data_IF_608777906275
#
_entry.id   IF_608777906275
#
_cell.length_a   1.000
_cell.length_b   1.000
_cell.length_c   1.000
_cell.angle_alpha   90.00
_cell.angle_beta   90.00
_cell.angle_gamma   90.00
#
_symmetry.space_group_name_H-M   'P 1'
#
loop_
_entity.id
_entity.type
_entity.pdbx_description
1 polymer ?
#
# COMPACT_ATOMS: atom_id res chain seq x y z
N UNK A 1 67.60 -3.11 -14.40
CA UNK A 1 66.62 -3.79 -15.77
C UNK A 1 66.50 -4.66 -14.87
N UNK A 2 65.92 -5.40 -13.82
CA UNK A 2 64.24 -5.24 -13.75
C UNK A 2 64.04 -4.69 -12.26
N UNK A 3 63.28 -3.61 -11.95
CA UNK A 3 62.79 -3.63 -10.82
C UNK A 3 61.37 -4.54 -10.56
N UNK A 4 60.99 -5.18 -9.57
CA UNK A 4 59.87 -6.37 -9.17
C UNK A 4 59.41 -5.17 -8.01
N UNK A 5 58.09 -4.66 -8.85
CA UNK A 5 57.21 -3.78 -7.69
C UNK A 5 56.06 -4.71 -7.70
N UNK A 6 56.04 -4.50 -6.06
CA UNK A 6 54.89 -5.76 -5.27
C UNK A 6 53.95 -5.07 -5.76
N UNK A 7 52.81 -5.39 -5.92
CA UNK A 7 51.62 -5.32 -5.91
C UNK A 7 51.23 -5.09 -5.15
N UNK A 8 51.13 -4.08 -3.92
CA UNK A 8 49.73 -4.34 -2.87
C UNK A 8 48.33 -4.08 -3.77
N UNK A 9 47.59 -4.87 -3.64
CA UNK A 9 46.04 -4.73 -3.60
C UNK A 9 45.78 -4.36 -2.73
N UNK A 10 44.49 -3.31 -3.17
CA UNK A 10 43.89 -2.29 -2.24
C UNK A 10 42.76 -3.44 -1.32
N UNK A 11 43.29 -3.36 0.04
CA UNK A 11 41.92 -3.75 1.60
C UNK A 11 41.30 -2.94 1.06
N UNK A 12 40.03 -3.52 1.24
CA UNK A 12 38.53 -3.43 0.86
C UNK A 12 38.29 -2.30 2.28
N UNK A 13 38.47 -0.99 1.87
CA UNK A 13 37.64 -0.19 3.18
C UNK A 13 36.56 -0.61 3.48
N UNK A 14 36.61 -1.45 4.48
CA UNK A 14 34.91 -1.51 5.27
C UNK A 14 34.83 -0.33 5.49
N UNK A 15 33.48 0.07 5.55
CA UNK A 15 33.14 1.50 5.62
C UNK A 15 32.20 1.41 7.25
N UNK A 16 33.72 2.26 8.27
CA UNK A 16 33.63 2.86 9.18
C UNK A 16 32.29 3.34 9.39
N UNK A 17 31.31 2.66 10.02
CA UNK A 17 29.82 3.87 9.93
C UNK A 17 30.55 4.81 10.87
N UNK A 18 30.48 6.05 11.09
CA UNK A 18 30.30 7.11 11.77
C UNK A 18 30.59 6.64 13.27
N UNK A 19 31.01 7.36 14.36
CA UNK A 19 30.65 7.34 15.82
C UNK A 19 29.54 7.24 16.00
N UNK A 20 29.17 8.39 15.84
CA UNK A 20 28.01 9.12 15.63
C UNK A 20 26.39 7.88 15.31
N UNK A 21 26.70 7.88 13.99
CA UNK A 21 26.00 6.84 13.65
C UNK A 21 25.52 5.17 14.24
N UNK A 22 26.79 5.01 15.27
CA UNK A 22 26.70 3.98 16.36
C UNK A 22 26.33 4.53 17.54
N UNK A 23 26.28 5.58 18.36
CA UNK A 23 25.30 6.17 18.88
C UNK A 23 23.91 6.39 18.96
N UNK A 24 23.85 6.85 17.53
CA UNK A 24 22.32 7.02 17.25
C UNK A 24 21.58 5.67 17.62
N UNK A 25 22.44 4.66 16.54
CA UNK A 25 21.95 3.25 17.08
C UNK A 25 21.36 3.02 18.22
N UNK A 26 22.49 3.18 18.80
CA UNK A 26 22.24 2.26 20.11
C UNK A 26 21.51 3.66 21.50
N UNK A 27 21.46 4.53 21.12
CA UNK A 27 20.41 5.89 22.15
C UNK A 27 18.57 5.06 21.43
N UNK A 28 18.48 5.14 20.20
CA UNK A 28 17.68 4.57 19.53
C UNK A 28 17.26 3.22 20.03
N UNK A 29 17.61 2.10 19.68
CA UNK A 29 17.14 0.43 20.55
C UNK A 29 16.97 0.44 21.79
N UNK A 30 17.56 1.86 22.86
CA UNK A 30 17.44 1.58 24.17
C UNK A 30 15.94 2.51 24.99
N UNK A 31 15.51 3.00 23.84
CA UNK A 31 14.52 4.22 23.97
C UNK A 31 13.69 3.39 23.40
N UNK A 32 13.45 2.65 22.09
CA UNK A 32 12.89 1.47 21.40
C UNK A 32 12.21 0.66 22.93
N UNK A 33 13.36 -0.22 23.53
CA UNK A 33 13.56 -1.19 24.62
C UNK A 33 12.80 -0.36 26.04
N UNK A 34 12.74 1.64 26.27
CA UNK A 34 12.12 1.81 27.23
C UNK A 34 10.85 2.03 27.05
N UNK A 35 10.53 2.07 25.65
CA UNK A 35 9.13 2.69 25.15
C UNK A 35 8.00 0.76 25.21
N UNK A 36 8.87 -0.05 25.11
CA UNK A 36 8.34 -1.35 25.26
C UNK A 36 7.77 -1.49 26.70
N UNK A 37 8.98 -1.41 27.14
CA UNK A 37 8.65 -2.15 28.93
C UNK A 37 7.43 -1.25 29.57
N UNK A 38 7.17 0.10 29.30
CA UNK A 38 6.36 1.27 29.64
C UNK A 38 4.58 0.60 28.84
N UNK A 39 4.89 0.43 27.69
CA UNK A 39 3.73 -0.38 26.98
C UNK A 39 3.03 -1.62 27.83
N UNK A 40 4.25 -2.11 28.30
CA UNK A 40 3.87 -3.22 29.11
C UNK A 40 3.36 -3.37 30.56
N UNK A 41 3.53 -1.96 31.38
CA UNK A 41 3.31 -1.45 32.44
C UNK A 41 1.60 -1.00 31.90
N UNK A 42 1.41 -0.56 30.35
CA UNK A 42 -0.06 -0.44 30.61
C UNK A 42 -0.86 0.75 30.96
N UNK A 43 -0.33 1.61 32.11
CA UNK A 43 -0.59 2.40 32.77
C UNK A 43 -1.04 3.90 30.93
N UNK A 44 -2.01 4.67 30.99
CA UNK A 44 -2.04 5.67 30.28
C UNK A 44 -1.05 6.76 30.24
N UNK A 45 -0.48 7.41 31.75
CA UNK A 45 1.19 7.98 32.15
C UNK A 45 2.16 6.96 31.37
N UNK A 46 1.94 5.92 31.53
CA UNK A 46 3.30 5.08 30.60
C UNK A 46 3.03 5.04 29.22
N UNK A 47 1.98 4.76 28.65
CA UNK A 47 1.66 5.07 27.22
C UNK A 47 1.78 6.09 26.81
N UNK A 48 1.71 7.16 27.40
CA UNK A 48 2.25 8.61 26.76
C UNK A 48 3.78 8.13 27.14
N UNK A 49 4.22 8.40 27.96
CA UNK A 49 5.74 7.94 28.17
C UNK A 49 6.28 7.27 27.12
N UNK A 50 5.69 6.23 26.47
CA UNK A 50 6.23 5.12 25.93
C UNK A 50 5.84 6.31 24.77
N UNK A 51 5.23 7.08 24.50
CA UNK A 51 5.03 7.57 22.64
C UNK A 51 6.22 8.66 22.77
N UNK A 52 6.51 9.21 23.73
CA UNK A 52 7.51 10.11 23.71
C UNK A 52 8.92 9.72 23.72
N UNK A 53 9.29 8.30 24.13
CA UNK A 53 10.53 7.42 23.66
C UNK A 53 10.39 7.12 22.19
N UNK A 54 9.14 7.18 21.63
CA UNK A 54 8.90 6.19 20.19
C UNK A 54 9.28 7.55 19.52
N UNK A 55 9.01 8.72 19.79
CA UNK A 55 9.28 9.95 18.76
C UNK A 55 10.78 10.07 18.90
N UNK A 56 11.77 10.20 20.07
CA UNK A 56 12.92 10.81 20.28
C UNK A 56 13.66 9.27 19.76
N UNK A 57 13.22 7.89 19.40
CA UNK A 57 13.72 6.65 18.68
C UNK A 57 13.45 6.99 17.22
N UNK A 58 12.30 7.38 16.64
CA UNK A 58 12.33 8.11 15.74
C UNK A 58 13.28 9.17 14.75
N UNK A 59 13.38 10.19 15.77
CA UNK A 59 14.33 10.83 15.89
C UNK A 59 16.04 10.50 15.51
N UNK A 60 15.99 9.96 16.55
CA UNK A 60 17.43 9.18 16.89
C UNK A 60 18.17 8.68 15.67
N UNK A 61 17.32 7.46 15.31
CA UNK A 61 17.28 6.22 14.08
C UNK A 61 17.94 6.89 12.86
N UNK A 62 18.85 6.12 11.83
CA UNK A 62 18.80 6.58 10.70
C UNK A 62 17.21 6.68 9.92
N UNK A 63 16.75 7.46 9.35
CA UNK A 63 15.70 7.47 8.61
C UNK A 63 15.11 6.31 7.73
N UNK A 64 15.85 5.72 7.06
CA UNK A 64 15.95 4.66 6.37
C UNK A 64 15.84 2.75 6.87
N UNK A 65 16.41 3.03 7.78
CA UNK A 65 16.63 2.14 9.56
C UNK A 65 15.78 1.17 9.49
N UNK A 66 14.85 -0.20 9.59
CA UNK A 66 14.43 -1.29 10.07
C UNK A 66 14.15 -0.44 11.78
N UNK A 67 14.97 -0.19 12.32
CA UNK A 67 14.96 0.12 13.65
C UNK A 67 13.94 1.45 14.06
N UNK A 68 14.43 2.40 12.54
CA UNK A 68 13.61 3.67 12.83
C UNK A 68 11.84 3.48 12.25
N UNK A 69 11.69 1.95 11.57
CA UNK A 69 10.15 1.82 10.87
C UNK A 69 9.53 0.87 11.97
N UNK A 70 10.26 -0.13 12.47
CA UNK A 70 9.69 -0.64 14.15
C UNK A 70 9.17 0.84 14.88
N UNK A 71 9.91 1.59 15.19
CA UNK A 71 9.81 2.22 16.17
C UNK A 71 8.70 3.45 15.98
N UNK A 72 8.49 4.26 14.48
CA UNK A 72 7.63 4.77 14.03
C UNK A 72 5.78 3.57 14.54
N UNK A 73 5.84 2.54 14.05
CA UNK A 73 5.18 1.21 14.00
C UNK A 73 4.96 1.34 15.69
N UNK A 74 5.46 1.12 16.20
CA UNK A 74 5.73 1.54 17.74
C UNK A 74 4.46 2.55 18.39
N UNK A 75 5.23 3.79 17.76
CA UNK A 75 4.71 4.76 17.70
C UNK A 75 3.06 4.95 17.59
N UNK A 76 2.52 4.59 16.26
CA UNK A 76 1.15 4.24 15.88
C UNK A 76 0.62 3.39 16.97
N UNK A 77 1.00 2.17 16.92
CA UNK A 77 0.15 1.09 17.62
C UNK A 77 -0.06 1.67 18.92
N UNK A 78 1.01 3.02 20.06
CA UNK A 78 0.96 3.45 21.18
C UNK A 78 -0.40 4.79 21.34
N UNK A 79 -0.43 5.35 20.46
CA UNK A 79 -1.09 6.32 20.15
C UNK A 79 -2.82 5.67 19.71
N UNK A 80 -2.63 4.82 18.98
CA UNK A 80 -4.35 3.83 18.58
C UNK A 80 -4.94 3.33 19.85
N UNK A 81 -3.92 2.80 20.88
CA UNK A 81 -3.72 2.28 22.15
C UNK A 81 -4.93 3.05 22.94
N UNK A 82 -4.11 4.39 22.86
CA UNK A 82 -4.40 5.87 24.07
C UNK A 82 -5.99 6.05 23.38
N UNK A 83 -6.20 6.17 22.05
CA UNK A 83 -7.35 6.29 21.34
C UNK A 83 -8.36 5.58 21.89
N UNK A 84 -8.07 4.60 22.05
CA UNK A 84 -9.02 3.43 21.88
C UNK A 84 -9.54 3.65 23.35
N UNK A 85 -8.54 3.66 24.24
CA UNK A 85 -9.34 4.23 26.00
C UNK A 85 -9.76 5.93 25.53
N UNK A 86 -9.46 6.33 25.04
CA UNK A 86 -10.56 7.44 25.19
C UNK A 86 -9.58 8.67 25.97
N UNK A 87 -8.19 8.35 26.12
CA UNK A 87 -7.29 9.56 26.94
C UNK A 87 -7.41 10.82 26.05
N UNK A 88 -6.94 11.70 26.82
CA UNK A 88 -7.31 13.05 26.27
C UNK A 88 -6.11 13.46 25.10
N UNK A 89 -6.19 14.08 24.08
CA UNK A 89 -5.50 14.56 23.12
C UNK A 89 -5.11 13.80 22.50
N UNK A 90 -4.95 12.27 21.96
CA UNK A 90 -4.96 11.70 21.24
C UNK A 90 -5.66 11.14 19.99
N UNK A 91 -5.01 11.53 18.95
CA UNK A 91 -6.20 11.30 17.55
C UNK A 91 -5.38 10.01 16.72
N UNK A 92 -6.64 8.94 16.14
CA UNK A 92 -6.29 7.86 15.40
C UNK A 92 -5.80 8.72 13.82
N UNK A 93 -5.95 9.84 13.82
CA UNK A 93 -5.18 10.47 12.55
C UNK A 93 -3.83 10.59 13.05
N UNK A 94 -2.59 10.93 13.83
CA UNK A 94 -1.79 10.84 14.42
C UNK A 94 -1.35 9.29 14.56
N UNK A 95 -1.90 8.42 14.78
CA UNK A 95 -1.69 6.62 14.49
C UNK A 95 -1.23 6.48 13.31
N UNK A 96 -1.95 6.85 12.34
CA UNK A 96 -2.38 6.69 10.72
C UNK A 96 -0.89 7.34 10.74
N UNK A 97 -0.85 8.28 10.53
CA UNK A 97 0.81 8.97 10.16
C UNK A 97 1.71 8.50 10.56
N UNK A 98 1.70 8.05 11.85
CA UNK A 98 3.36 7.45 12.42
C UNK A 98 2.60 5.22 11.70
N UNK A 99 1.98 4.83 11.38
CA UNK A 99 1.99 3.44 10.68
C UNK A 99 2.19 4.23 8.80
N UNK A 100 2.22 5.39 8.25
CA UNK A 100 2.33 5.65 7.08
C UNK A 100 3.77 5.60 6.50
N UNK A 101 4.42 6.12 8.03
CA UNK A 101 6.01 6.45 8.52
C UNK A 101 6.70 5.58 8.47
N UNK A 102 6.13 4.30 9.23
CA UNK A 102 6.56 2.61 9.26
C UNK A 102 6.50 2.27 7.46
N UNK A 103 5.58 2.70 7.31
CA UNK A 103 5.18 2.21 6.12
C UNK A 103 6.36 2.26 4.40
N UNK A 104 7.04 3.67 5.08
CA UNK A 104 7.98 3.99 4.06
C UNK A 104 9.23 3.40 4.15
N UNK A 105 9.19 2.86 4.80
CA UNK A 105 10.86 2.21 5.68
C UNK A 105 10.42 0.45 5.36
N UNK A 106 9.03 -0.19 6.11
CA UNK A 106 8.59 -1.16 5.74
C UNK A 106 7.79 -1.34 4.60
N UNK A 107 8.78 -2.12 3.39
CA UNK A 107 7.95 -2.35 2.13
C UNK A 107 7.63 -3.56 2.16
N UNK A 108 6.89 -4.12 0.88
CA UNK A 108 6.35 -5.99 0.65
C UNK A 108 7.45 -6.35 0.55
N UNK A 109 8.75 -5.60 -0.40
CA UNK A 109 10.07 -6.31 -0.93
C UNK A 109 11.10 -6.18 -0.15
N UNK A 110 11.01 -5.19 1.17
CA UNK A 110 12.31 -5.82 2.12
C UNK A 110 12.22 -6.21 3.46
N UNK A 111 10.68 -5.60 3.64
CA UNK A 111 10.56 -6.25 5.29
C UNK A 111 9.06 -7.03 5.05
N UNK A 112 8.18 -7.89 4.28
CA UNK A 112 7.22 -8.24 3.94
C UNK A 112 6.16 -8.88 5.27
N UNK A 113 6.54 -9.59 5.98
CA UNK A 113 5.84 -9.82 7.20
C UNK A 113 5.92 -8.35 7.88
N UNK A 114 6.97 -7.57 8.34
CA UNK A 114 6.88 -6.62 9.08
C UNK A 114 5.69 -5.05 8.56
N UNK A 115 5.80 -5.37 6.85
CA UNK A 115 4.93 -4.43 6.33
C UNK A 115 3.26 -4.46 6.47
N UNK A 116 3.11 -6.15 6.36
CA UNK A 116 1.66 -6.51 6.72
C UNK A 116 1.15 -6.53 8.13
N UNK A 117 1.91 -6.22 9.43
CA UNK A 117 1.69 -5.91 10.40
C UNK A 117 1.45 -4.18 10.24
N UNK A 118 2.42 -3.62 9.69
CA UNK A 118 1.89 -2.01 9.64
C UNK A 118 0.82 -1.98 9.03
N UNK A 119 0.20 -2.68 8.09
CA UNK A 119 -0.93 -2.41 7.33
C UNK A 119 -1.83 -2.79 7.69
N UNK A 120 -1.79 -4.19 8.17
CA UNK A 120 -2.90 -4.18 9.46
C UNK A 120 -3.24 -3.11 10.64
N UNK A 121 -2.18 -2.42 11.19
CA UNK A 121 -2.07 -1.46 12.03
C UNK A 121 -2.93 -0.53 11.70
N UNK A 122 -2.51 0.25 10.42
CA UNK A 122 -2.91 1.38 9.47
C UNK A 122 -4.41 0.90 9.10
N UNK A 123 -5.27 -0.05 8.58
CA UNK A 123 -6.35 -0.71 8.61
C UNK A 123 -7.40 -0.64 10.05
N UNK A 124 -6.60 -0.53 11.52
CA UNK A 124 -7.23 -0.49 11.82
C UNK A 124 -7.71 1.32 12.75
N UNK A 125 -6.27 2.08 12.57
CA UNK A 125 -6.02 3.50 12.86
C UNK A 125 -7.08 3.96 11.70
N UNK A 126 -7.18 3.63 10.41
CA UNK A 126 -8.57 3.91 9.68
C UNK A 126 -10.02 3.89 10.14
N UNK A 127 -10.08 2.50 10.79
CA UNK A 127 -11.73 1.96 11.09
C UNK A 127 -11.69 2.59 12.67
N UNK A 128 -10.96 2.89 13.17
CA UNK A 128 -11.59 3.64 14.39
C UNK A 128 -11.63 5.31 14.62
N UNK A 129 -11.72 5.92 12.98
CA UNK A 129 -11.98 7.16 12.21
C UNK A 129 -13.25 7.04 11.90
N UNK A 130 -13.89 5.32 11.42
CA UNK A 130 -15.05 5.68 11.15
C UNK A 130 -15.74 6.64 9.79
N UNK A 131 -15.22 6.95 9.37
CA UNK A 131 -15.59 8.03 7.86
C UNK A 131 -16.08 6.96 6.91
N UNK A 132 -16.71 7.28 5.76
CA UNK A 132 -16.87 6.18 4.33
C UNK A 132 -15.17 5.98 3.94
N UNK A 133 -14.43 7.14 3.69
CA UNK A 133 -13.40 7.28 3.04
C UNK A 133 -12.26 6.52 4.03
N UNK A 134 -12.81 6.69 5.03
CA UNK A 134 -11.77 6.13 5.91
C UNK A 134 -11.85 4.41 6.26
N UNK A 135 -13.27 3.83 6.14
CA UNK A 135 -13.56 2.50 6.06
C UNK A 135 -13.16 1.98 4.71
N UNK A 136 -12.88 3.16 3.44
CA UNK A 136 -12.48 2.02 2.25
C UNK A 136 -10.69 2.49 2.26
N UNK A 137 -10.41 3.10 3.26
CA UNK A 137 -8.34 2.89 3.02
C UNK A 137 -8.13 1.74 4.25
N UNK A 138 -9.21 1.80 5.30
CA UNK A 138 -9.11 0.60 6.29
C UNK A 138 -9.34 -0.74 5.48
N UNK A 139 -10.52 -1.17 4.61
CA UNK A 139 -10.57 -2.10 3.60
C UNK A 139 -9.01 -2.35 2.76
N UNK A 140 -8.54 -1.53 2.07
CA UNK A 140 -7.95 -1.65 1.13
C UNK A 140 -6.13 -1.58 2.10
N UNK A 141 -6.09 -1.26 3.02
CA UNK A 141 -5.30 -1.67 3.88
C UNK A 141 -5.51 -2.61 4.64
N UNK A 142 -6.56 -3.96 4.87
CA UNK A 142 -6.28 -5.41 5.49
C UNK A 142 -6.47 -5.74 4.46
N UNK A 143 -6.95 -5.83 3.28
CA UNK A 143 -6.75 -6.81 2.10
C UNK A 143 -5.08 -7.08 1.75
N UNK A 144 -4.68 -5.63 2.12
CA UNK A 144 -2.94 -5.62 1.37
C UNK A 144 -2.13 -6.82 2.80
N UNK A 145 -2.10 -6.58 4.05
CA UNK A 145 -1.84 -7.41 4.79
C UNK A 145 -2.35 -8.85 4.79
N UNK A 146 -3.66 -9.29 4.49
CA UNK A 146 -3.84 -10.29 4.30
C UNK A 146 -3.19 -11.46 2.71
N UNK A 147 -2.75 -10.91 2.40
CA UNK A 147 -2.06 -10.78 0.89
C UNK A 147 -0.82 -11.36 1.41
N UNK A 148 -0.29 -10.89 2.37
CA UNK A 148 1.11 -11.65 2.78
C UNK A 148 1.26 -12.58 4.05
N UNK A 149 0.08 -12.58 4.97
CA UNK A 149 -0.16 -13.77 5.82
C UNK A 149 -0.01 -14.70 5.24
N UNK A 150 0.82 -15.66 5.04
CA UNK A 150 0.41 -16.96 5.20
C UNK A 150 -0.39 -17.64 6.16
N UNK A 151 -1.56 -18.35 5.85
CA UNK A 151 -2.82 -18.88 6.89
C UNK A 151 -1.97 -19.53 7.75
N UNK A 152 -1.04 -20.58 7.10
CA UNK A 152 -0.37 -21.63 8.21
C UNK A 152 0.67 -21.50 8.80
N UNK A 153 1.97 -20.59 8.74
CA UNK A 153 2.51 -20.08 9.40
C UNK A 153 2.67 -18.85 10.37
N UNK A 154 1.65 -18.00 9.76
CA UNK A 154 0.78 -16.26 10.32
C UNK A 154 -0.52 -16.48 10.85
N UNK A 155 -0.98 -18.04 11.36
CA UNK A 155 -2.23 -17.74 11.05
C UNK A 155 -3.49 -17.12 12.28
N UNK A 156 -2.66 -16.63 13.43
CA UNK A 156 -3.00 -15.89 14.23
C UNK A 156 -2.82 -14.17 13.33
N UNK A 157 -2.08 -13.66 12.82
CA UNK A 157 -2.22 -12.71 12.27
C UNK A 157 -3.47 -12.23 10.63
N UNK A 158 -3.64 -13.79 10.00
CA UNK A 158 -3.87 -13.97 9.11
C UNK A 158 -5.65 -13.99 9.64
N UNK A 159 -5.66 -14.46 11.03
CA UNK A 159 -7.46 -14.69 11.41
C UNK A 159 -7.96 -13.44 11.90
N UNK A 160 -7.08 -12.82 12.62
CA UNK A 160 -7.24 -11.16 12.87
C UNK A 160 -7.57 -10.02 11.85
N UNK A 161 -6.63 -10.44 10.74
CA UNK A 161 -6.84 -9.30 9.48
C UNK A 161 -8.08 -9.68 8.72
N UNK A 162 -8.00 -10.81 8.66
CA UNK A 162 -9.41 -11.40 8.16
C UNK A 162 -10.76 -10.96 8.63
N UNK A 163 -10.74 -11.32 9.87
CA UNK A 163 -11.50 -10.56 11.08
C UNK A 163 -12.15 -9.08 10.65
N UNK A 164 -11.17 -7.99 10.56
CA UNK A 164 -11.00 -7.37 10.16
C UNK A 164 -11.71 -6.74 8.74
N UNK A 165 -11.26 -7.59 7.94
CA UNK A 165 -11.20 -7.11 6.25
C UNK A 165 -13.10 -7.55 6.58
N UNK A 166 -13.52 -8.54 7.22
CA UNK A 166 -14.94 -9.29 6.93
C UNK A 166 -15.74 -7.89 7.80
N UNK A 167 -15.39 -7.41 8.82
CA UNK A 167 -16.18 -6.05 9.68
C UNK A 167 -16.23 -5.10 8.80
N UNK A 168 -15.15 -4.82 7.98
CA UNK A 168 -14.98 -3.40 6.67
C UNK A 168 -15.82 -3.44 6.02
N UNK A 169 -16.23 -5.01 5.54
CA UNK A 169 -16.96 -4.99 4.24
C UNK A 169 -18.72 -4.98 4.62
N UNK A 170 -18.57 -5.43 5.94
CA UNK A 170 -20.03 -5.55 6.29
C UNK A 170 -20.20 -4.01 6.81
N UNK A 171 -19.29 -2.83 7.27
CA UNK A 171 -19.65 -2.02 7.53
C UNK A 171 -20.06 -0.50 6.45
N UNK A 172 -18.99 -1.27 4.96
CA UNK A 172 -19.07 -0.20 3.91
C UNK A 172 -20.79 -0.25 3.42
N UNK A 173 -20.90 -1.96 3.49
CA UNK A 173 -22.10 -2.47 2.46
C UNK A 173 -23.37 -1.80 3.11
N UNK A 174 -23.25 -1.05 4.21
CA UNK A 174 -24.90 -0.80 4.65
C UNK A 174 -25.72 -2.19 4.85
N UNK A 175 -25.44 -3.35 4.59
CA UNK A 175 -26.46 -4.15 4.73
C UNK A 175 -26.93 -4.64 2.94
N UNK A 176 -26.27 -3.87 1.96
CA UNK A 176 -26.72 -4.44 0.68
C UNK A 176 -25.70 -5.22 0.10
N UNK A 177 -25.49 -6.43 0.26
CA UNK A 177 -24.20 -7.70 0.13
C UNK A 177 -24.19 -7.58 -1.72
N UNK A 178 -24.62 -7.17 -2.25
CA UNK A 178 -24.11 -6.89 -3.72
C UNK A 178 -23.01 -6.14 -3.90
N UNK A 179 -22.50 -5.09 -2.97
CA UNK A 179 -21.34 -4.07 -3.47
C UNK A 179 -20.33 -5.21 -2.86
N UNK A 180 -19.63 -5.75 -4.13
CA UNK A 180 -18.15 -6.71 -3.84
C UNK A 180 -17.54 -5.62 -2.84
N UNK A 181 -16.21 -5.67 -2.49
CA UNK A 181 -14.42 -5.21 -2.07
C UNK A 181 -14.15 -4.56 -3.16
N UNK A 182 -14.27 -5.10 -4.50
CA UNK A 182 -13.67 -3.98 -5.62
C UNK A 182 -14.96 -3.11 -6.17
N UNK A 183 -15.67 -2.80 -5.70
CA UNK A 183 -16.51 -1.84 -5.84
C UNK A 183 -16.26 -0.43 -5.10
N UNK A 184 -16.02 -1.12 -3.67
CA UNK A 184 -15.62 -0.05 -2.51
C UNK A 184 -14.17 0.60 -2.94
N UNK A 185 -13.44 -0.47 -3.50
CA UNK A 185 -11.93 0.19 -3.88
C UNK A 185 -12.25 0.94 -5.09
N UNK A 186 -12.99 0.72 -6.42
CA UNK A 186 -13.43 1.54 -7.22
C UNK A 186 -13.73 2.84 -6.90
N UNK A 187 -14.53 3.19 -5.86
CA UNK A 187 -15.16 4.34 -5.22
C UNK A 187 -13.95 5.24 -4.40
N UNK A 188 -13.44 4.31 -3.87
CA UNK A 188 -12.57 5.00 -3.00
C UNK A 188 -10.86 5.47 -3.82
N UNK A 189 -11.08 4.94 -5.23
CA UNK A 189 -9.93 5.58 -6.08
C UNK A 189 -10.44 6.52 -6.84
N UNK A 190 -11.60 6.59 -7.38
CA UNK A 190 -12.48 7.50 -7.55
C UNK A 190 -12.08 9.25 -7.05
N UNK A 191 -12.54 8.77 -5.81
CA UNK A 191 -13.05 9.74 -4.28
C UNK A 191 -11.64 10.53 -4.10
N UNK A 192 -10.37 10.13 -4.35
CA UNK A 192 -9.14 10.33 -3.61
C UNK A 192 -8.14 11.45 -4.73
N UNK A 193 -7.13 11.77 -3.96
CA UNK A 193 -6.21 12.68 -4.83
C UNK A 193 -5.64 12.26 -5.56
N UNK A 194 -4.84 12.35 -6.90
CA UNK A 194 -3.99 11.94 -8.09
C UNK A 194 -2.80 11.04 -7.27
N UNK A 195 -1.93 11.88 -6.21
CA UNK A 195 -1.08 11.05 -5.73
C UNK A 195 -1.56 9.95 -4.76
N UNK A 196 -2.33 9.94 -4.00
CA UNK A 196 -2.69 9.20 -3.23
C UNK A 196 -4.08 7.99 -3.58
N UNK A 197 -4.85 7.92 -5.18
CA UNK A 197 -5.14 7.05 -5.88
C UNK A 197 -3.44 6.37 -7.14
N UNK A 198 -2.64 6.96 -7.36
CA UNK A 198 -1.60 6.40 -7.60
C UNK A 198 -0.74 5.27 -7.17
N UNK A 199 -0.97 5.70 -5.79
CA UNK A 199 0.20 4.69 -4.99
C UNK A 199 -0.93 3.72 -4.70
N UNK A 200 -2.21 3.67 -4.37
CA UNK A 200 -3.22 2.29 -3.96
C UNK A 200 -3.62 1.72 -5.35
N UNK A 201 -3.22 2.06 -6.63
CA UNK A 201 -3.37 1.24 -7.40
C UNK A 201 -1.69 0.92 -8.03
N UNK A 202 -0.52 1.15 -7.80
CA UNK A 202 0.76 0.83 -7.52
C UNK A 202 0.48 -0.30 -6.78
N UNK A 203 0.14 -0.30 -5.40
CA UNK A 203 0.06 -1.23 -4.44
C UNK A 203 -0.70 -2.07 -4.86
N UNK A 204 -1.77 -2.08 -5.40
CA UNK A 204 -2.78 -3.48 -6.14
C UNK A 204 -2.67 -3.72 -7.08
N UNK A 205 -1.35 -3.11 -7.99
CA UNK A 205 -0.93 -3.99 -9.42
C UNK A 205 0.13 -4.63 -9.10
N UNK A 206 1.07 -4.38 -8.10
CA UNK A 206 2.26 -5.12 -7.74
C UNK A 206 2.00 -6.49 -7.09
N UNK A 207 0.80 -6.31 -6.18
CA UNK A 207 0.35 -7.86 -5.47
C UNK A 207 -0.38 -8.53 -7.04
N UNK A 208 -1.28 -8.03 -8.01
CA UNK A 208 -1.81 -8.47 -8.86
C UNK A 208 -0.77 -9.61 -9.93
N UNK A 209 0.66 -8.51 -9.73
CA UNK A 209 1.88 -9.07 -10.38
C UNK A 209 2.41 -10.25 -10.08
N UNK A 210 2.24 -10.29 -8.60
CA UNK A 210 2.46 -11.55 -7.33
C UNK A 210 1.76 -12.85 -7.68
N UNK A 211 1.01 -12.95 -8.38
CA UNK A 211 -0.22 -13.68 -8.31
C UNK A 211 0.14 -14.68 -9.51
N UNK A 212 -0.16 -15.92 -9.27
CA UNK A 212 -0.29 -17.02 -10.38
C UNK A 212 -1.00 -16.13 -11.81
N UNK A 213 -1.20 -16.90 -12.95
CA UNK A 213 -1.92 -15.91 -13.93
C UNK A 213 -3.56 -16.05 -14.01
N UNK A 214 -3.83 -16.98 -13.47
CA UNK A 214 -5.29 -16.84 -12.58
C UNK A 214 -5.62 -16.08 -11.78
N UNK A 215 -5.56 -16.11 -10.77
CA UNK A 215 -5.33 -15.21 -9.62
C UNK A 215 -4.78 -13.44 -10.21
N UNK A 216 -3.68 -13.12 -10.63
CA UNK A 216 -4.12 -11.96 -11.38
C UNK A 216 -4.79 -11.28 -12.80
N UNK A 217 -5.31 -12.35 -13.46
CA UNK A 217 -6.25 -12.21 -14.53
C UNK A 217 -7.70 -11.90 -13.22
N UNK A 218 -8.22 -12.71 -12.16
CA UNK A 218 -9.30 -12.80 -11.46
C UNK A 218 -8.93 -11.43 -11.03
N UNK A 219 -7.99 -10.73 -10.02
CA UNK A 219 -7.97 -9.30 -9.73
C UNK A 219 -8.09 -8.61 -10.22
N UNK A 220 -7.43 -8.64 -11.71
CA UNK A 220 -7.76 -7.36 -12.80
C UNK A 220 -9.04 -7.65 -13.37
N UNK A 221 -10.01 -8.45 -13.32
CA UNK A 221 -11.19 -8.59 -13.95
C UNK A 221 -11.78 -7.98 -12.90
N UNK A 222 -11.88 -8.17 -11.80
CA UNK A 222 -12.91 -7.53 -10.83
C UNK A 222 -12.63 -6.66 -10.26
N UNK A 223 -11.36 -5.61 -10.47
CA UNK A 223 -11.01 -4.79 -10.43
C UNK A 223 -11.77 -3.59 -11.48
N UNK A 224 -11.41 -4.24 -12.84
CA UNK A 224 -11.36 -3.26 -13.61
C UNK A 224 -13.38 -3.06 -14.12
N UNK A 225 -14.10 -4.55 -13.90
CA UNK A 225 -15.19 -4.42 -13.74
C UNK A 225 -16.03 -3.57 -12.97
N UNK A 226 -15.44 -3.70 -11.82
CA UNK A 226 -15.77 -2.57 -10.54
C UNK A 226 -15.07 -0.69 -11.06
N UNK A 227 -14.35 -0.79 -11.71
CA UNK A 227 -14.17 0.53 -12.11
C UNK A 227 -15.00 1.15 -13.24
N UNK A 228 -15.36 0.26 -14.45
CA UNK A 228 -16.64 0.55 -15.59
C UNK A 228 -17.76 0.61 -15.20
N UNK A 229 -18.68 0.13 -13.52
CA UNK A 229 -19.60 0.40 -13.09
C UNK A 229 -19.78 1.58 -12.69
N UNK A 230 -18.29 2.51 -12.47
CA UNK A 230 -18.27 4.06 -11.82
C UNK A 230 -19.27 5.12 -12.80
N UNK A 231 -19.45 6.43 -11.95
CA UNK A 231 -19.47 7.34 -13.05
C UNK A 231 -18.46 7.45 -14.43
N UNK A 232 -18.78 8.33 -15.05
CA UNK A 232 -17.73 8.69 -16.32
C UNK A 232 -16.78 9.67 -15.90
N UNK A 233 -16.61 10.08 -14.89
CA UNK A 233 -15.97 11.44 -14.36
C UNK A 233 -14.53 10.40 -13.74
N UNK A 234 -15.15 9.65 -12.45
CA UNK A 234 -14.86 8.35 -11.96
C UNK A 234 -13.99 7.25 -12.91
N UNK A 235 -14.60 7.15 -13.55
CA UNK A 235 -14.12 6.03 -14.65
C UNK A 235 -13.03 6.75 -15.11
N UNK A 236 -12.75 7.52 -16.18
CA UNK A 236 -12.12 8.66 -17.17
C UNK A 236 -11.07 9.10 -15.58
N UNK A 237 -10.98 9.41 -14.37
CA UNK A 237 -10.14 9.78 -13.57
C UNK A 237 -9.46 8.69 -13.11
N UNK A 238 -10.05 7.39 -12.57
CA UNK A 238 -9.23 5.96 -12.54
C UNK A 238 -8.88 5.72 -13.42
N UNK A 239 -9.11 5.65 -14.78
CA UNK A 239 -8.66 5.09 -15.98
C UNK A 239 -7.09 5.82 -16.36
N UNK A 240 -7.05 6.95 -15.90
CA UNK A 240 -5.97 7.94 -16.20
C UNK A 240 -4.74 7.33 -15.45
N UNK A 241 -4.77 7.33 -14.53
CA UNK A 241 -3.75 6.74 -13.09
C UNK A 241 -3.45 5.13 -13.63
N UNK A 242 -4.50 4.50 -13.57
CA UNK A 242 -4.76 3.16 -14.16
C UNK A 242 -2.95 2.82 -15.28
N UNK A 243 -3.37 3.66 -16.86
CA UNK A 243 -3.08 3.29 -17.77
C UNK A 243 -1.39 3.98 -17.50
N UNK A 244 -1.57 4.91 -16.59
CA UNK A 244 -0.08 5.52 -16.19
C UNK A 244 1.24 4.84 -15.14
N UNK A 245 0.16 3.46 -13.90
CA UNK A 245 0.36 3.01 -13.63
C UNK A 245 1.31 1.59 -14.49
N UNK A 246 0.30 1.44 -15.18
CA UNK A 246 0.38 -0.06 -16.41
C UNK A 246 1.73 0.29 -17.01
N UNK A 247 2.15 0.97 -17.32
CA UNK A 247 3.16 1.55 -17.98
C UNK A 247 4.70 2.19 -17.38
N UNK A 248 4.63 2.11 -15.91
CA UNK A 248 5.55 1.82 -14.80
C UNK A 248 5.71 0.66 -14.20
N UNK A 249 5.31 -0.80 -14.47
CA UNK A 249 4.93 -2.55 -14.03
C UNK A 249 4.89 -2.86 -15.44
N UNK A 250 5.21 -4.07 -14.81
CA UNK A 250 6.28 -5.15 -15.85
C UNK A 250 5.03 -5.39 -16.84
N UNK A 251 5.55 -5.64 -18.31
CA UNK A 251 4.77 -5.93 -19.34
C UNK A 251 3.71 -6.60 -19.38
N UNK A 252 3.64 -8.24 -18.73
CA UNK A 252 2.64 -8.98 -18.74
C UNK A 252 1.40 -8.71 -17.74
N UNK A 253 1.59 -7.36 -16.96
CA UNK A 253 0.02 -6.51 -16.34
C UNK A 253 -0.17 -5.69 -17.38
N UNK A 254 0.48 -5.08 -18.23
CA UNK A 254 0.24 -4.56 -19.16
C UNK A 254 -0.82 -5.07 -20.32
N UNK A 255 -0.10 -6.20 -20.54
CA UNK A 255 -0.82 -6.87 -21.41
C UNK A 255 -2.48 -7.95 -20.87
N UNK A 256 -2.17 -7.92 -19.93
CA UNK A 256 -3.44 -8.46 -18.80
C UNK A 256 -4.65 -7.61 -18.51
N UNK A 257 -3.76 -6.48 -18.77
CA UNK A 257 -5.16 -5.28 -18.12
C UNK A 257 -5.90 -4.91 -19.22
N UNK A 258 -5.14 -4.98 -20.64
CA UNK A 258 -5.64 -4.52 -22.10
C UNK A 258 -6.53 -5.53 -22.40
N UNK A 259 -6.58 -6.68 -22.20
CA UNK A 259 -7.10 -7.96 -22.43
C UNK A 259 -8.25 -7.76 -21.85
N UNK A 260 -8.33 -7.55 -20.14
CA UNK A 260 -9.31 -7.09 -19.20
C UNK A 260 -10.47 -6.29 -19.87
N UNK A 261 -9.73 -5.23 -20.01
CA UNK A 261 -10.51 -3.97 -20.46
C UNK A 261 -11.20 -4.19 -21.35
N UNK A 262 -11.10 -4.15 -22.44
CA UNK A 262 -11.78 -5.06 -23.66
C UNK A 262 -12.70 -6.20 -23.74
N UNK A 263 -12.38 -7.08 -23.17
CA UNK A 263 -13.28 -8.20 -22.67
C UNK A 263 -14.38 -7.54 -21.79
N UNK A 264 -14.39 -6.43 -20.55
CA UNK A 264 -15.37 -6.18 -19.39
C UNK A 264 -16.06 -4.98 -20.82
N UNK A 265 -15.28 -3.96 -21.73
CA UNK A 265 -16.07 -2.92 -22.57
C UNK A 265 -17.07 -3.65 -23.30
N UNK A 266 -16.39 -4.95 -23.91
CA UNK A 266 -17.28 -5.73 -24.77
C UNK A 266 -18.81 -5.93 -24.45
N UNK A 267 -18.96 -6.20 -22.50
CA UNK A 267 -20.02 -7.16 -22.80
C UNK A 267 -20.57 -5.90 -21.64
N UNK A 268 -20.30 -4.78 -21.72
CA UNK A 268 -20.57 -3.38 -21.10
C UNK A 268 -21.78 -2.89 -21.50
N UNK A 269 -22.68 -2.51 -20.80
CA UNK A 269 -23.58 -2.01 -21.40
C UNK A 269 -23.69 -0.42 -21.66
N UNK A 270 -22.81 0.42 -21.64
CA UNK A 270 -22.01 1.46 -22.13
C UNK A 270 -20.68 1.43 -23.25
N UNK A 271 -20.72 -0.13 -23.57
CA UNK A 271 -19.27 -0.03 -24.48
C UNK A 271 -18.79 1.35 -25.50
N UNK A 272 -19.75 1.64 -26.39
CA UNK A 272 -19.31 3.23 -26.63
C UNK A 272 -18.53 4.44 -25.99
N UNK A 273 -18.94 4.68 -25.06
CA UNK A 273 -18.85 5.73 -23.97
C UNK A 273 -17.47 5.00 -23.18
N UNK A 274 -17.06 3.89 -23.03
CA UNK A 274 -15.96 3.39 -22.15
C UNK A 274 -15.04 3.73 -23.38
N UNK A 275 -15.18 2.92 -24.35
CA UNK A 275 -14.24 2.88 -25.62
C UNK A 275 -13.94 4.39 -25.78
N UNK A 276 -14.59 5.50 -26.25
CA UNK A 276 -14.43 7.08 -26.03
C UNK A 276 -13.60 7.24 -24.99
N UNK A 277 -13.59 7.03 -24.36
CA UNK A 277 -13.09 7.58 -22.96
C UNK A 277 -11.43 7.24 -22.97
N UNK A 278 -11.53 5.62 -23.12
CA UNK A 278 -10.21 4.87 -23.34
C UNK A 278 -9.58 5.59 -24.31
N UNK A 279 -10.17 5.67 -25.63
CA UNK A 279 -8.92 6.24 -26.50
C UNK A 279 -8.64 7.19 -26.44
N UNK A 280 -9.59 8.60 -25.59
CA UNK A 280 -9.43 10.12 -25.08
C UNK A 280 -8.45 9.69 -24.14
N UNK A 281 -8.20 8.97 -22.96
CA UNK A 281 -7.20 8.72 -22.16
C UNK A 281 -5.56 8.50 -22.63
N UNK A 282 -5.63 7.37 -23.45
CA UNK A 282 -4.55 6.93 -24.13
C UNK A 282 -3.82 7.98 -25.08
N UNK A 283 -4.86 8.99 -25.44
CA UNK A 283 -4.24 10.06 -26.33
C UNK A 283 -3.36 11.15 -25.59
N UNK A 284 -4.52 11.46 -24.46
CA UNK A 284 -3.63 12.52 -23.35
C UNK A 284 -2.61 11.55 -22.80
N UNK A 285 -2.80 10.49 -22.18
CA UNK A 285 -1.38 10.16 -21.20
C UNK A 285 -0.50 9.79 -22.03
N UNK A 286 -0.48 9.40 -22.76
CA UNK A 286 0.59 8.58 -23.66
C UNK A 286 1.83 8.89 -24.66
N UNK A 287 3.07 8.77 -24.84
CA UNK A 287 3.73 9.64 -26.17
C UNK A 287 3.24 8.49 -27.28
N UNK A 288 4.08 9.03 -27.99
CA UNK A 288 3.70 8.29 -29.48
C UNK A 288 4.23 6.94 -29.23
N UNK A 289 4.91 6.23 -28.94
CA UNK A 289 5.45 5.18 -28.79
C UNK A 289 4.77 3.79 -28.03
N UNK A 290 4.15 4.43 -27.00
CA UNK A 290 3.69 3.65 -25.76
C UNK A 290 2.37 3.75 -26.23
N UNK A 291 1.48 5.17 -26.87
CA UNK A 291 0.29 5.04 -27.38
C UNK A 291 -0.04 4.32 -28.86
N UNK A 292 1.08 3.85 -29.52
CA UNK A 292 0.95 2.68 -30.62
C UNK A 292 0.48 1.63 -29.74
N UNK A 293 1.30 1.35 -28.98
CA UNK A 293 1.94 0.11 -28.70
C UNK A 293 0.39 -0.62 -27.59
N UNK A 294 0.09 0.15 -26.54
CA UNK A 294 -0.96 0.32 -26.12
C UNK A 294 -2.91 -0.34 -26.96
N UNK A 295 -2.57 0.84 -27.95
CA UNK A 295 -3.78 0.56 -28.87
C UNK A 295 -3.46 -1.03 -29.76
N UNK A 296 -2.25 -1.09 -30.29
CA UNK A 296 -2.16 -2.73 -30.96
C UNK A 296 -2.28 -3.41 -30.06
N UNK A 297 -2.25 -3.69 -28.84
CA UNK A 297 -2.59 -4.67 -27.53
C UNK A 297 -3.92 -4.45 -27.34
N UNK A 298 -4.42 -3.31 -27.55
CA UNK A 298 -5.95 -3.25 -27.37
C UNK A 298 -7.05 -3.87 -28.58
N UNK A 299 -6.44 -3.42 -29.88
CA UNK A 299 -6.86 -3.90 -31.01
C UNK A 299 -6.59 -5.44 -31.47
N UNK A 300 -5.48 -6.39 -30.83
CA UNK A 300 -5.14 -7.70 -30.53
C UNK A 300 -5.88 -8.51 -29.94
N UNK A 301 -6.68 -7.94 -29.15
CA UNK A 301 -8.11 -8.41 -28.27
C UNK A 301 -9.25 -7.14 -28.42
N UNK A 302 -9.94 -7.55 -29.76
CA UNK A 302 -10.75 -6.93 -30.12
C UNK A 302 -11.55 -5.50 -29.93
N UNK A 303 -10.60 -4.96 -29.73
CA UNK A 303 -11.04 -3.51 -29.19
C UNK A 303 -10.61 -2.95 -30.73
N UNK A 304 -12.09 -2.07 -31.11
CA UNK A 304 -11.91 -1.25 -32.61
C UNK A 304 -12.13 -0.05 -31.92
N UNK A 305 -10.89 0.62 -32.44
CA UNK A 305 -10.66 2.55 -32.24
C UNK A 305 -11.94 2.83 -32.70
N UNK A 306 -12.70 4.03 -32.04
CA UNK A 306 -13.94 4.93 -31.80
C UNK A 306 -13.71 5.95 -32.76
#
# INVERSE_FOLDING_TARGET
>A
IEIVTAHREPVPAGGEGSTDDEASRLLGAALINRAQARQALGTDEDLESAVDDYRAAVAALPEASLQAGMAAHGLGATILELCRRGSAGWDARDAAGAFEQSLSVLSHTSFPFHHAVARHSLALAYEARGEPGDLARALNSAHAAIAVFDPRLHASHWRTAHATLARLESALDGGDPGIGRSSHVARLLAATTEAERDQLLRDRLLRAASLPPTGMSADLDSLIGSLADLDLDGYRRVLRSLIGGLMELPDRLLEAACETVCRIHAEHHSTEVLNETLDSVITERLFGPQRVRVRDLLEANGWVRP
#
